data_IF_332203954093
#
_entry.id   IF_332203954093
#
_cell.length_a   1.000
_cell.length_b   1.000
_cell.length_c   1.000
_cell.angle_alpha   90.00
_cell.angle_beta   90.00
_cell.angle_gamma   90.00
#
_symmetry.space_group_name_H-M   'P 1'
#
loop_
_entity.id
_entity.type
_entity.pdbx_description
1 polymer ?
#
# COMPACT_ATOMS: atom_id res chain seq x y z
N UNK A 1 -6.57 10.75 2.13
CA UNK A 1 -5.97 11.73 3.28
C UNK A 1 -5.60 10.79 4.32
N UNK A 2 -6.84 10.64 5.07
CA UNK A 2 -6.06 9.95 6.55
C UNK A 2 -5.51 9.01 6.41
N UNK A 3 -5.54 7.86 5.86
CA UNK A 3 -4.55 7.07 6.01
C UNK A 3 -2.68 7.25 5.55
N UNK A 4 -2.89 8.37 4.55
CA UNK A 4 -2.19 8.41 4.66
C UNK A 4 -1.55 9.25 5.62
N UNK A 5 -2.49 10.31 6.35
CA UNK A 5 -1.52 10.84 7.83
C UNK A 5 -1.44 10.16 8.55
N UNK A 6 -1.42 8.85 8.82
CA UNK A 6 -1.47 7.70 10.00
C UNK A 6 -0.12 7.27 9.45
N UNK A 7 0.33 7.29 8.04
CA UNK A 7 1.63 6.70 8.15
C UNK A 7 2.89 7.84 8.27
N UNK A 8 2.14 8.91 8.16
CA UNK A 8 3.32 10.18 8.57
C UNK A 8 3.36 9.68 9.80
N UNK A 9 2.55 9.73 10.59
CA UNK A 9 2.32 9.48 12.26
C UNK A 9 3.46 8.52 12.32
N UNK A 10 3.28 7.39 12.01
CA UNK A 10 3.97 6.18 12.48
C UNK A 10 5.52 6.19 11.97
N UNK A 11 5.95 7.34 10.98
CA UNK A 11 7.35 7.05 10.20
C UNK A 11 7.91 8.64 10.07
N UNK A 12 7.15 9.61 10.41
CA UNK A 12 7.74 10.64 9.87
C UNK A 12 7.83 11.49 8.27
N UNK A 13 7.35 10.05 7.85
CA UNK A 13 7.85 10.36 6.61
C UNK A 13 6.47 11.41 5.98
N UNK A 14 6.41 12.37 5.27
CA UNK A 14 5.87 13.34 4.35
C UNK A 14 5.28 13.00 3.27
N UNK A 15 3.82 12.96 2.57
CA UNK A 15 2.93 12.81 1.70
C UNK A 15 2.57 14.03 0.86
N UNK A 16 3.31 14.62 -0.37
CA UNK A 16 2.87 15.92 -0.83
C UNK A 16 2.16 15.16 -1.66
N UNK A 17 0.46 15.51 -1.91
CA UNK A 17 -0.36 15.73 -2.64
C UNK A 17 -0.26 16.25 -4.50
N UNK A 18 0.07 16.00 -5.18
CA UNK A 18 0.85 16.18 -6.57
C UNK A 18 -0.42 16.33 -7.35
N UNK A 19 -2.04 16.11 -6.92
CA UNK A 19 -2.90 16.05 -7.93
C UNK A 19 -3.52 14.83 -7.92
N UNK A 20 -4.58 14.71 -9.29
CA UNK A 20 -5.13 13.38 -9.88
C UNK A 20 -4.45 13.28 -11.11
N UNK A 21 -4.09 11.89 -11.50
CA UNK A 21 -3.94 11.38 -12.64
C UNK A 21 -4.75 10.53 -13.22
N UNK A 22 -5.14 10.79 -15.02
CA UNK A 22 -5.52 10.39 -16.03
C UNK A 22 -5.01 9.20 -16.00
N UNK A 23 -3.63 9.09 -15.76
CA UNK A 23 -2.60 7.45 -16.49
C UNK A 23 -3.32 6.39 -16.15
N UNK A 24 -3.07 5.46 -16.47
CA UNK A 24 -4.02 4.14 -16.58
C UNK A 24 -2.87 3.49 -15.79
N UNK A 25 -3.26 2.54 -15.01
CA UNK A 25 -2.78 1.06 -14.23
C UNK A 25 -1.28 0.69 -15.11
N UNK A 26 -1.83 0.36 -16.32
CA UNK A 26 -0.29 0.12 -17.50
C UNK A 26 0.80 0.79 -17.64
N UNK A 27 -0.15 2.22 -18.11
CA UNK A 27 1.17 2.93 -18.32
C UNK A 27 2.11 3.41 -17.01
N UNK A 28 1.54 3.78 -15.74
CA UNK A 28 1.68 3.86 -14.80
C UNK A 28 2.79 2.36 -14.33
N UNK A 29 2.66 1.48 -14.21
CA UNK A 29 3.48 -0.21 -13.95
C UNK A 29 4.43 -0.10 -15.18
N UNK A 30 4.13 0.35 -16.23
CA UNK A 30 5.03 0.26 -17.09
C UNK A 30 6.08 1.43 -17.16
N UNK A 31 5.76 2.33 -16.60
CA UNK A 31 6.85 3.45 -16.72
C UNK A 31 7.47 3.06 -15.38
N UNK A 32 7.22 2.39 -13.68
CA UNK A 32 7.81 2.62 -12.94
C UNK A 32 8.71 0.76 -13.37
N UNK A 33 8.60 0.14 -14.17
CA UNK A 33 9.42 -1.07 -13.85
C UNK A 33 10.47 -0.53 -15.28
N UNK A 34 10.04 0.32 -16.33
CA UNK A 34 11.56 0.56 -17.45
C UNK A 34 12.10 1.91 -16.43
N UNK A 35 11.36 2.83 -16.10
CA UNK A 35 12.74 4.04 -15.73
C UNK A 35 13.30 3.83 -14.38
N UNK A 36 14.25 3.13 -14.50
CA UNK A 36 15.62 3.01 -13.14
C UNK A 36 16.19 4.12 -12.57
N UNK A 37 15.50 5.40 -13.02
CA UNK A 37 16.61 6.46 -12.28
C UNK A 37 14.57 7.41 -12.29
N UNK A 38 14.20 7.30 -11.00
CA UNK A 38 13.01 8.11 -10.58
C UNK A 38 13.57 8.91 -9.10
N UNK A 39 13.89 10.42 -9.63
CA UNK A 39 14.17 11.15 -8.45
C UNK A 39 13.95 11.40 -7.50
N UNK A 40 12.45 11.17 -7.51
CA UNK A 40 11.54 11.45 -6.12
C UNK A 40 11.10 10.07 -6.13
N UNK A 41 10.43 9.44 -4.61
CA UNK A 41 9.38 8.39 -4.47
C UNK A 41 8.01 9.00 -5.23
N UNK A 42 7.64 8.54 -6.24
CA UNK A 42 5.89 8.58 -6.41
C UNK A 42 5.04 7.39 -5.78
N UNK A 43 4.57 7.81 -5.24
CA UNK A 43 2.98 6.77 -4.97
C UNK A 43 1.67 7.05 -5.73
N UNK A 44 1.08 5.91 -6.54
CA UNK A 44 -0.08 6.16 -7.30
C UNK A 44 -0.70 5.20 -6.30
N UNK A 45 -2.07 6.06 -6.01
CA UNK A 45 -3.32 5.39 -5.84
C UNK A 45 -4.53 5.16 -6.63
N UNK A 46 -4.87 4.49 -7.23
CA UNK A 46 -6.14 4.22 -8.35
C UNK A 46 -6.63 3.24 -7.59
N UNK A 47 -8.46 3.71 -8.28
CA UNK A 47 -9.46 3.27 -7.94
C UNK A 47 -10.16 2.44 -8.83
N UNK A 48 -10.71 1.25 -8.84
CA UNK A 48 -10.99 0.94 -10.07
C UNK A 48 -12.47 0.20 -9.12
N UNK A 49 -13.47 0.09 -10.43
CA UNK A 49 -14.73 -1.02 -10.00
C UNK A 49 -14.20 -2.47 -10.18
N UNK A 50 -15.30 -3.11 -9.73
CA UNK A 50 -14.74 -5.02 -9.67
C UNK A 50 -14.20 -5.46 -10.31
N UNK A 51 -14.69 -5.46 -11.56
CA UNK A 51 -13.93 -5.95 -13.26
C UNK A 51 -12.89 -5.32 -13.41
N UNK A 52 -12.11 -4.01 -13.35
CA UNK A 52 -11.21 -3.41 -13.60
C UNK A 52 -10.06 -3.93 -12.48
N UNK A 53 -10.74 -4.22 -11.29
CA UNK A 53 -9.70 -4.72 -10.61
C UNK A 53 -9.63 -6.00 -10.71
N UNK A 54 -10.05 -6.91 -11.57
CA UNK A 54 -10.27 -8.41 -11.86
C UNK A 54 -9.26 -8.64 -13.25
N UNK A 55 -9.27 -7.84 -14.39
CA UNK A 55 -9.01 -7.42 -15.06
C UNK A 55 -6.96 -7.30 -15.01
N UNK A 56 -6.86 -6.30 -13.74
CA UNK A 56 -5.36 -5.77 -13.22
C UNK A 56 -4.85 -7.50 -12.84
N UNK A 57 -5.65 -7.56 -12.04
CA UNK A 57 -4.68 -8.83 -11.55
C UNK A 57 -4.71 -10.25 -12.65
N UNK A 58 -5.16 -10.55 -13.76
CA UNK A 58 -4.85 -10.91 -14.32
C UNK A 58 -3.74 -10.91 -15.80
N UNK A 59 -3.37 -9.51 -15.84
CA UNK A 59 -2.51 -8.75 -16.34
C UNK A 59 -1.00 -9.51 -15.27
N UNK A 60 -1.77 -8.88 -14.31
CA UNK A 60 -0.25 -9.37 -13.39
C UNK A 60 -0.10 -10.95 -13.51
N UNK A 61 -0.83 -11.75 -14.20
CA UNK A 61 -0.52 -13.00 -13.98
C UNK A 61 -0.27 -13.69 -12.16
N UNK A 62 -1.18 -12.87 -11.32
CA UNK A 62 -1.05 -12.91 -10.30
C UNK A 62 -2.58 -14.21 -9.82
N UNK A 63 -2.10 -15.71 -9.38
CA UNK A 63 -2.49 -16.63 -9.36
C UNK A 63 -3.64 -16.66 -8.30
N UNK A 64 -3.69 -15.97 -7.40
CA UNK A 64 -4.19 -15.96 -5.97
C UNK A 64 -5.23 -15.11 -6.46
N UNK A 65 -6.59 -16.45 -5.99
CA UNK A 65 -8.00 -15.71 -5.79
C UNK A 65 -8.09 -14.56 -4.87
N UNK A 66 -8.47 -13.46 -5.44
CA UNK A 66 -8.61 -12.70 -4.89
C UNK A 66 -9.78 -12.02 -3.86
N UNK A 67 -9.66 -13.03 -2.65
CA UNK A 67 -10.19 -12.10 -1.61
C UNK A 67 -9.44 -10.52 -1.16
N UNK A 68 -8.12 -10.77 -2.11
CA UNK A 68 -8.01 -9.43 -1.31
C UNK A 68 -8.21 -7.97 -2.51
N UNK A 69 -8.75 -6.67 -1.81
CA UNK A 69 -9.83 -6.11 -1.44
C UNK A 69 -8.28 -4.57 -2.71
N UNK A 70 -7.21 -4.96 -2.11
CA UNK A 70 -5.87 -4.08 -2.75
C UNK A 70 -5.39 -4.77 -3.12
N UNK A 71 -4.45 -4.47 -4.33
CA UNK A 71 -2.96 -5.07 -4.29
C UNK A 71 -1.79 -3.87 -4.31
N UNK A 72 -0.79 -4.27 -4.17
CA UNK A 72 0.31 -3.25 -3.91
C UNK A 72 1.52 -3.58 -4.61
N UNK A 73 2.24 -2.78 -5.42
CA UNK A 73 3.23 -2.78 -6.53
C UNK A 73 4.36 -2.02 -5.38
N UNK A 74 5.06 -2.18 -5.07
CA UNK A 74 6.85 -1.53 -4.47
C UNK A 74 7.65 -1.61 -5.53
N UNK A 75 7.98 -0.83 -6.21
CA UNK A 75 9.39 -0.33 -6.93
C UNK A 75 11.12 -0.29 -5.87
N UNK A 76 11.72 -1.38 -6.50
CA UNK A 76 13.20 -0.83 -5.93
C UNK A 76 14.09 -1.14 -6.48
N UNK A 77 14.84 0.03 -6.21
CA UNK A 77 15.99 0.27 -7.07
C UNK A 77 16.49 -0.84 -7.30
N UNK A 78 17.71 -1.08 -8.45
CA UNK A 78 17.78 -2.97 -8.28
C UNK A 78 18.97 -3.54 -8.00
N UNK A 79 20.08 -1.94 -7.68
CA UNK A 79 21.50 -1.49 -7.08
C UNK A 79 21.49 -1.15 -5.75
N UNK A 80 20.30 -0.72 -5.22
CA UNK A 80 20.59 0.22 -3.56
C UNK A 80 19.60 -0.44 -2.55
N UNK A 81 18.78 -1.28 -2.30
CA UNK A 81 17.72 -1.58 -1.63
C UNK A 81 16.67 -1.11 -0.85
N UNK A 82 16.31 0.17 -1.92
CA UNK A 82 15.92 1.53 -1.74
C UNK A 82 14.31 1.69 -2.41
N UNK A 83 13.48 1.52 -1.18
CA UNK A 83 12.09 1.44 -2.46
C UNK A 83 12.17 3.11 -2.64
N UNK A 84 11.33 3.53 -4.10
CA UNK A 84 11.35 4.41 -4.76
C UNK A 84 9.54 4.66 -5.11
N UNK A 85 9.11 4.28 -4.64
CA UNK A 85 7.39 4.36 -4.34
C UNK A 85 6.65 2.88 -4.67
N UNK A 86 5.01 3.29 -5.29
CA UNK A 86 4.61 2.10 -5.71
C UNK A 86 3.29 2.63 -5.97
N UNK A 87 2.69 1.53 -6.47
CA UNK A 87 1.10 1.81 -6.90
C UNK A 87 0.54 0.79 -6.13
N UNK A 88 -1.15 1.04 -5.76
CA UNK A 88 -1.87 0.51 -4.77
C UNK A 88 -3.07 0.45 -5.67
N UNK A 89 -3.71 -0.58 -5.88
CA UNK A 89 -4.93 -1.01 -6.50
C UNK A 89 -5.54 -1.20 -5.72
N UNK A 90 -6.82 -0.28 -5.62
CA UNK A 90 -8.28 -0.70 -4.47
C UNK A 90 -9.11 -1.00 -5.75
N UNK A 91 -10.04 -2.04 -5.55
CA UNK A 91 -11.21 -2.15 -5.58
C UNK A 91 -12.40 -1.72 -4.98
N UNK A 92 -12.86 -0.21 -5.62
CA UNK A 92 -13.90 0.33 -5.16
C UNK A 92 -14.91 0.22 -4.67
N UNK A 93 -16.05 -1.21 -5.21
CA UNK A 93 -16.90 -2.17 -4.46
C UNK A 93 -16.30 -3.14 -4.03
N UNK A 94 -15.67 -3.57 -3.47
CA UNK A 94 -15.28 -4.46 -2.73
C UNK A 94 -15.95 -4.62 -1.28
N UNK A 95 -15.99 -3.77 -0.91
CA UNK A 95 -17.03 -3.10 0.25
C UNK A 95 -17.58 -1.53 0.57
N UNK A 96 -18.89 -1.96 1.02
CA UNK A 96 -19.63 -0.98 1.37
C UNK A 96 -18.62 -0.04 2.45
N UNK A 97 -18.41 -0.62 3.51
CA UNK A 97 -16.93 -0.02 4.55
C UNK A 97 -16.31 1.07 4.24
N UNK A 98 -16.83 2.55 4.40
CA UNK A 98 -15.66 3.78 4.76
C UNK A 98 -15.34 3.94 5.64
N UNK A 99 -14.02 4.45 5.84
CA UNK A 99 -13.36 5.22 6.90
C UNK A 99 -12.46 3.85 7.56
N UNK A 100 -12.18 3.20 8.69
CA UNK A 100 -11.27 2.55 9.55
C UNK A 100 -12.13 2.10 10.53
N UNK A 101 -12.08 1.18 11.69
CA UNK A 101 -12.38 0.06 12.20
C UNK A 101 -13.33 -0.79 12.02
N UNK A 102 -12.97 -1.37 10.69
CA UNK A 102 -13.49 -2.51 10.44
C UNK A 102 -12.04 -3.17 9.18
N UNK A 103 -12.23 -3.96 9.35
CA UNK A 103 -10.75 -4.72 8.68
C UNK A 103 -11.12 -4.93 7.06
N UNK A 104 -12.30 -4.73 6.74
CA UNK A 104 -12.46 -4.42 4.84
C UNK A 104 -13.06 -3.48 4.53
N UNK A 105 -12.98 -2.34 5.83
CA UNK A 105 -12.87 -0.97 5.58
C UNK A 105 -12.37 -0.55 4.22
N UNK A 106 -12.00 0.64 3.33
CA UNK A 106 -11.74 0.83 2.30
C UNK A 106 -10.09 1.74 3.10
N UNK A 107 -10.54 2.12 4.20
CA UNK A 107 -9.25 3.13 4.71
C UNK A 107 -8.29 1.80 5.76
N UNK A 108 -8.85 1.40 6.19
CA UNK A 108 -8.31 0.02 6.62
C UNK A 108 -7.28 -0.90 5.98
N UNK A 109 -8.19 -1.23 4.74
CA UNK A 109 -7.37 -1.60 3.39
C UNK A 109 -6.46 -0.78 2.89
N UNK A 110 -6.56 0.30 2.61
CA UNK A 110 -5.95 0.96 2.13
C UNK A 110 -4.23 1.35 3.23
N UNK A 111 -4.90 1.53 4.52
CA UNK A 111 -3.35 0.79 5.49
C UNK A 111 -2.78 0.26 5.40
N UNK A 112 -3.53 -0.67 5.17
CA UNK A 112 -2.59 -2.06 5.12
C UNK A 112 -1.92 -1.63 3.88
N UNK A 113 -2.18 -1.75 2.68
CA UNK A 113 -1.51 -1.95 1.23
C UNK A 113 -0.03 -0.71 1.48
N UNK A 114 -0.62 0.61 2.28
CA UNK A 114 0.59 1.50 2.28
C UNK A 114 1.77 0.75 3.56
N UNK A 115 1.43 0.07 4.40
CA UNK A 115 2.31 -0.65 4.97
C UNK A 115 3.49 -1.83 4.50
N UNK A 116 2.74 -1.75 3.14
CA UNK A 116 3.86 -2.78 1.93
C UNK A 116 4.30 -1.82 1.36
N UNK A 117 3.77 -0.63 0.85
CA UNK A 117 4.88 0.62 0.60
C UNK A 117 5.17 0.91 0.98
N UNK A 118 5.60 1.10 2.55
CA UNK A 118 6.76 1.08 3.56
C UNK A 118 7.72 -0.02 3.77
N UNK A 119 7.45 -0.86 2.99
CA UNK A 119 8.45 -2.20 3.32
C UNK A 119 7.99 -2.98 4.26
N UNK A 120 6.74 -2.97 5.53
CA UNK A 120 6.65 -4.47 6.03
C UNK A 120 5.82 -5.45 4.91
N UNK A 121 6.26 -6.49 5.31
CA UNK A 121 5.53 -8.10 5.29
C UNK A 121 4.51 -8.33 5.47
N UNK A 122 3.96 -9.06 5.53
CA UNK A 122 2.60 -9.90 5.84
C UNK A 122 3.23 -10.37 7.74
N UNK A 123 2.45 -10.72 8.65
CA UNK A 123 2.80 -11.47 9.78
C UNK A 123 1.64 -12.37 10.08
N UNK A 124 2.21 -13.19 10.97
CA UNK A 124 0.98 -13.46 11.48
C UNK A 124 0.57 -13.26 12.82
N UNK A 125 0.24 -12.64 13.45
CA UNK A 125 -0.15 -12.44 15.15
C UNK A 125 -1.35 -11.19 14.57
N UNK A 126 -2.32 -11.30 14.74
CA UNK A 126 -3.42 -10.56 14.24
C UNK A 126 -4.07 -9.80 14.56
N UNK A 127 -3.36 -9.54 15.99
CA UNK A 127 -3.29 -7.98 16.43
C UNK A 127 -2.35 -7.13 15.64
N UNK A 128 -1.80 -7.33 14.59
CA UNK A 128 -1.14 -6.10 13.72
C UNK A 128 -1.96 -5.93 12.14
N UNK A 129 -1.96 -4.84 12.00
CA UNK A 129 -2.38 -4.40 10.80
C UNK A 129 -2.08 -5.16 9.58
N UNK A 130 -0.62 -5.73 9.52
CA UNK A 130 -0.10 -6.59 8.48
C UNK A 130 -0.40 -7.80 8.49
N UNK A 131 -1.51 -7.98 9.44
CA UNK A 131 -1.83 -10.12 9.72
C UNK A 131 -2.09 -10.47 7.87
N UNK A 132 -1.62 -11.19 7.66
CA UNK A 132 -1.97 -11.85 6.61
C UNK A 132 -3.24 -12.58 6.28
N UNK A 133 -3.95 -12.76 7.29
CA UNK A 133 -5.28 -13.32 7.36
C UNK A 133 -6.36 -12.66 7.84
N UNK A 134 -8.27 -13.47 7.92
CA UNK A 134 -9.13 -12.21 8.34
C UNK A 134 -9.35 -11.87 9.84
N UNK A 135 -8.70 -10.47 9.56
CA UNK A 135 -8.85 -10.18 11.06
C UNK A 135 -10.09 -10.10 11.65
N UNK A 136 -10.20 -10.40 13.08
CA UNK A 136 -11.37 -10.69 13.80
C UNK A 136 -12.60 -8.72 13.77
N UNK A 137 -13.54 -9.14 13.52
CA UNK A 137 -14.54 -8.35 13.43
C UNK A 137 -14.92 -6.90 13.67
N UNK A 138 -13.74 -6.28 14.61
CA UNK A 138 -13.27 -5.21 14.94
C UNK A 138 -12.16 -4.68 14.39
N UNK A 139 -12.07 -4.72 13.28
CA UNK A 139 -10.95 -4.05 12.61
C UNK A 139 -9.43 -3.37 13.23
N UNK A 140 -8.63 -3.10 13.47
CA UNK A 140 -7.46 -2.75 13.38
C UNK A 140 -7.95 -1.03 12.87
N UNK A 141 -8.02 -0.09 13.98
CA UNK A 141 -7.81 1.06 13.19
C UNK A 141 -6.94 2.25 13.22
N UNK A 142 -5.60 1.07 13.23
CA UNK A 142 -3.92 1.94 12.69
C UNK A 142 -3.39 0.45 13.07
N UNK A 143 -1.86 0.77 12.64
CA UNK A 143 -0.58 0.06 13.12
C UNK A 143 -0.55 -0.95 14.21
N UNK A 144 -0.29 -1.93 14.81
CA UNK A 144 -0.16 -2.74 16.19
C UNK A 144 1.23 -2.12 16.47
N UNK A 145 1.45 -2.77 17.13
CA UNK A 145 2.75 -2.53 18.16
C UNK A 145 4.04 -3.12 17.08
N UNK A 146 3.87 -4.07 16.82
CA UNK A 146 4.76 -4.81 15.91
C UNK A 146 4.98 -4.13 14.14
N UNK A 147 3.31 -3.79 13.49
CA UNK A 147 3.87 -3.08 12.65
C UNK A 147 4.50 -1.74 12.84
N UNK A 148 4.52 -0.89 13.97
CA UNK A 148 5.26 0.07 13.92
C UNK A 148 6.75 0.38 14.77
N UNK A 149 6.69 -1.26 15.05
CA UNK A 149 8.39 -1.71 15.41
C UNK A 149 9.32 -1.80 13.94
N UNK A 150 8.48 -2.47 12.93
CA UNK A 150 8.72 -2.86 11.87
C UNK A 150 8.91 -1.19 10.75
N UNK A 151 7.83 -0.15 11.17
CA UNK A 151 8.27 1.04 10.32
C UNK A 151 9.49 2.18 11.04
N UNK A 152 9.49 1.42 12.17
CA UNK A 152 10.74 2.66 12.41
C UNK A 152 12.34 1.90 12.32
N UNK A 153 12.39 0.59 12.39
CA UNK A 153 13.22 -0.28 11.88
C UNK A 153 13.68 0.55 10.45
N UNK A 154 12.37 0.33 9.41
CA UNK A 154 12.60 0.65 7.96
C UNK A 154 12.77 2.12 7.73
N UNK A 155 12.19 3.01 8.41
CA UNK A 155 12.33 4.67 8.16
C UNK A 155 12.89 5.33 9.21
N UNK A 156 12.48 5.34 10.43
CA UNK A 156 13.07 6.38 11.32
C UNK A 156 14.47 6.22 11.63
N UNK A 157 14.67 5.21 12.42
CA UNK A 157 16.63 4.18 12.19
C UNK A 157 17.36 4.54 11.02
N UNK A 158 16.54 4.20 9.94
CA UNK A 158 17.39 3.80 8.60
C UNK A 158 18.03 5.21 8.36
N UNK A 159 17.31 6.45 8.24
CA UNK A 159 17.24 7.76 8.38
C UNK A 159 17.13 7.98 6.98
N UNK A 160 17.23 9.17 6.17
CA UNK A 160 17.15 9.63 4.79
C UNK A 160 18.60 9.40 4.06
N UNK A 161 18.28 8.80 3.17
CA UNK A 161 19.70 8.31 2.15
C UNK A 161 19.96 9.39 1.39
N UNK A 162 21.03 10.03 1.68
CA UNK A 162 21.14 10.98 1.28
C UNK A 162 21.94 10.59 -0.33
#
# INVERSE_FOLDING_TARGET
REALARVTRATEIEFESVGTTEETFLRAYQRMRYRGVIRKAELIIIWVDHDGYQEILRRLDDPRPSIAFAKTMAGLYADQDQYFGGIIVMDAEATSQRGFGHSYAHGSVLLHELGHIMGLDHVKDPDQLMYSGRHPSYGLQGFGAGDLEGLRHLGIDAGCLD
#
